data_IF_364034520539
#
_entry.id   IF_364034520539
#
_cell.length_a   1.000
_cell.length_b   1.000
_cell.length_c   1.000
_cell.angle_alpha   90.00
_cell.angle_beta   90.00
_cell.angle_gamma   90.00
#
_symmetry.space_group_name_H-M   'P 1'
#
loop_
_entity.id
_entity.type
_entity.pdbx_description
1 polymer ?
#
# COMPACT_ATOMS: atom_id res chain seq x y z
N UNK A 1 -12.28 7.58 3.18
CA UNK A 1 -13.25 7.33 3.27
C UNK A 1 -12.65 6.01 4.42
N UNK A 2 -13.31 5.61 5.03
CA UNK A 2 -12.53 4.24 6.14
C UNK A 2 -12.05 2.72 4.69
N UNK A 3 -13.06 2.48 3.95
CA UNK A 3 -13.38 1.62 2.45
C UNK A 3 -11.67 2.23 1.89
N UNK A 4 -10.99 3.28 1.53
CA UNK A 4 -9.56 3.49 1.48
C UNK A 4 -8.39 2.82 2.02
N UNK A 5 -8.46 2.92 3.23
CA UNK A 5 -7.83 2.33 4.25
C UNK A 5 -7.49 0.86 3.89
N UNK A 6 -8.85 0.05 4.06
CA UNK A 6 -9.07 -1.31 3.86
C UNK A 6 -8.34 -1.66 2.48
N UNK A 7 -8.27 -0.90 1.47
CA UNK A 7 -7.62 -1.29 0.01
C UNK A 7 -6.34 -0.94 -0.07
N UNK A 8 -5.64 -0.25 0.93
CA UNK A 8 -4.52 -0.18 0.82
C UNK A 8 -3.84 -1.29 1.69
N UNK A 9 -4.75 -1.10 2.79
CA UNK A 9 -3.69 -2.70 3.56
C UNK A 9 -4.26 -4.01 2.97
N UNK A 10 -5.16 -4.42 3.02
CA UNK A 10 -5.68 -5.88 1.97
C UNK A 10 -5.18 -5.94 0.46
N UNK A 11 -5.34 -5.12 0.15
CA UNK A 11 -4.99 -5.65 -1.19
C UNK A 11 -3.62 -5.04 -1.52
N UNK A 12 -3.05 -3.41 -1.49
CA UNK A 12 -1.63 -2.88 -2.22
C UNK A 12 -1.22 -3.43 -1.15
N UNK A 13 -0.61 -3.24 0.25
CA UNK A 13 0.16 -3.76 0.99
C UNK A 13 0.33 -5.15 0.78
N UNK A 14 -0.62 -6.06 0.75
CA UNK A 14 0.47 -7.85 0.31
C UNK A 14 0.69 -7.67 -1.37
N UNK A 15 0.28 -7.38 -1.98
CA UNK A 15 0.49 -7.31 -2.99
C UNK A 15 1.85 -6.74 -3.81
N UNK A 16 1.92 -5.31 -3.31
CA UNK A 16 4.04 -5.27 -3.23
C UNK A 16 4.33 -5.90 -2.47
N UNK A 17 4.30 -6.43 -1.57
CA UNK A 17 5.13 -7.68 -0.72
C UNK A 17 5.20 -9.01 -1.58
N UNK A 18 4.23 -9.44 -2.68
CA UNK A 18 4.33 -10.26 -3.55
C UNK A 18 5.13 -10.17 -4.49
N UNK A 19 5.13 -8.78 -5.27
CA UNK A 19 5.68 -8.37 -6.00
C UNK A 19 7.65 -8.19 -5.86
N UNK A 20 7.72 -7.81 -4.63
CA UNK A 20 8.94 -7.56 -3.78
C UNK A 20 9.65 -9.15 -4.09
N UNK A 21 8.80 -10.07 -2.89
CA UNK A 21 9.35 -11.72 -3.07
C UNK A 21 9.35 -11.98 -4.21
N UNK A 22 8.66 -11.98 -5.62
CA UNK A 22 9.05 -13.07 -6.62
C UNK A 22 10.50 -11.99 -7.47
N UNK A 23 10.51 -10.74 -7.10
CA UNK A 23 11.41 -10.37 -7.93
C UNK A 23 13.18 -10.91 -6.77
N UNK A 24 12.67 -11.05 -5.48
CA UNK A 24 14.23 -11.13 -4.97
C UNK A 24 14.52 -12.76 -5.14
N UNK A 25 13.01 -13.53 -5.53
CA UNK A 25 13.56 -14.95 -5.64
C UNK A 25 14.44 -14.90 -7.02
N UNK A 26 13.88 -14.17 -7.80
CA UNK A 26 14.52 -14.56 -9.43
C UNK A 26 15.92 -13.80 -9.06
N UNK A 27 16.50 -13.10 -8.60
CA UNK A 27 17.62 -12.12 -8.30
C UNK A 27 18.08 -13.40 -7.31
N UNK A 28 18.03 -14.20 -6.85
CA UNK A 28 18.39 -15.28 -5.90
C UNK A 28 18.89 -16.31 -6.90
N UNK A 29 17.83 -16.72 -7.61
CA UNK A 29 18.33 -17.73 -8.27
C UNK A 29 19.28 -17.52 -9.70
N UNK A 30 19.45 -16.34 -9.99
CA UNK A 30 20.39 -15.93 -10.69
C UNK A 30 21.83 -15.76 -9.76
N UNK A 31 21.67 -15.17 -8.46
CA UNK A 31 23.37 -15.41 -8.05
C UNK A 31 23.19 -16.87 -8.06
N UNK A 32 22.70 -17.65 -7.22
CA UNK A 32 23.03 -19.09 -7.18
C UNK A 32 23.01 -19.53 -8.83
N UNK A 33 22.89 -19.20 -9.82
CA UNK A 33 23.40 -19.46 -11.35
C UNK A 33 25.40 -18.67 -11.13
N UNK A 34 25.43 -18.16 -10.64
CA UNK A 34 26.39 -17.10 -11.08
C UNK A 34 27.10 -17.98 -10.10
N UNK A 35 27.16 -18.63 -8.74
CA UNK A 35 27.69 -19.48 -7.87
C UNK A 35 28.09 -20.66 -7.93
N UNK A 36 27.33 -21.30 -9.22
CA UNK A 36 27.42 -22.91 -10.08
C UNK A 36 26.83 -23.22 -8.97
N UNK A 37 25.70 -23.01 -7.72
CA UNK A 37 25.26 -24.07 -7.39
C UNK A 37 24.09 -24.71 -7.91
N UNK A 38 23.44 -24.09 -8.80
CA UNK A 38 22.27 -24.14 -9.60
C UNK A 38 22.47 -24.54 -11.74
N UNK A 39 21.76 -25.69 -12.10
CA UNK A 39 22.30 -25.40 -13.46
C UNK A 39 21.34 -24.44 -13.93
N UNK A 40 21.97 -24.02 -15.27
CA UNK A 40 21.25 -23.05 -15.86
C UNK A 40 19.92 -23.54 -16.56
N UNK A 41 19.61 -24.31 -16.67
CA UNK A 41 18.28 -25.13 -17.06
C UNK A 41 17.11 -25.24 -16.52
N UNK A 42 17.69 -25.31 -14.89
CA UNK A 42 16.52 -25.16 -13.73
C UNK A 42 16.55 -23.72 -13.22
N UNK A 43 17.53 -23.04 -13.09
CA UNK A 43 17.41 -21.55 -12.85
C UNK A 43 16.15 -20.75 -14.01
N UNK A 44 16.58 -20.98 -15.58
CA UNK A 44 15.83 -20.30 -16.03
C UNK A 44 14.67 -20.93 -16.37
N UNK A 45 14.30 -22.36 -15.67
CA UNK A 45 12.60 -22.92 -15.65
C UNK A 45 12.09 -22.29 -14.77
N UNK A 46 12.67 -22.07 -13.72
CA UNK A 46 12.23 -21.51 -12.23
C UNK A 46 11.60 -19.97 -12.24
N UNK A 47 12.59 -19.36 -12.93
CA UNK A 47 13.08 -17.81 -13.31
C UNK A 47 11.35 -17.38 -14.40
N UNK A 48 11.11 -18.45 -15.70
CA UNK A 48 10.40 -18.17 -16.54
C UNK A 48 9.12 -18.38 -15.88
N UNK A 49 9.02 -19.29 -14.78
CA UNK A 49 7.58 -19.89 -14.46
C UNK A 49 6.89 -18.29 -13.34
N UNK A 50 7.73 -17.87 -12.84
CA UNK A 50 7.32 -16.50 -12.44
C UNK A 50 7.24 -15.45 -13.03
N UNK A 51 7.93 -15.50 -14.47
CA UNK A 51 8.07 -13.77 -15.27
C UNK A 51 6.55 -13.78 -15.46
N UNK A 52 5.99 -14.77 -15.94
CA UNK A 52 4.69 -14.23 -16.68
C UNK A 52 3.92 -13.37 -15.61
N UNK A 53 3.49 -14.64 -14.68
CA UNK A 53 2.57 -13.91 -13.22
C UNK A 53 2.42 -12.83 -13.08
N UNK A 54 4.10 -12.73 -12.93
CA UNK A 54 4.25 -10.95 -12.06
C UNK A 54 4.48 -10.47 -12.90
N UNK A 55 4.44 -10.21 -14.40
CA UNK A 55 4.15 -9.13 -15.32
C UNK A 55 2.58 -8.86 -15.50
N UNK A 56 1.81 -10.01 -15.77
CA UNK A 56 0.63 -10.18 -15.42
C UNK A 56 -0.32 -9.48 -14.16
N UNK A 57 0.60 -9.26 -12.73
CA UNK A 57 0.08 -8.98 -11.72
C UNK A 57 0.66 -7.66 -11.57
N UNK A 58 1.56 -6.78 -12.00
CA UNK A 58 1.80 -5.77 -12.35
C UNK A 58 0.87 -4.72 -13.03
N UNK A 59 0.87 -5.58 -14.45
CA UNK A 59 -0.11 -4.75 -15.30
C UNK A 59 -1.78 -4.70 -14.53
N UNK A 60 -2.58 -5.76 -13.40
CA UNK A 60 -3.48 -5.61 -13.46
C UNK A 60 -3.15 -4.70 -12.10
N UNK A 61 -2.04 -4.39 -11.10
CA UNK A 61 -1.88 -3.48 -10.49
C UNK A 61 -2.11 -2.07 -10.80
N UNK A 62 -1.58 -1.63 -11.66
CA UNK A 62 -1.29 -0.88 -12.17
C UNK A 62 -2.93 -0.27 -13.08
N UNK A 63 -3.68 -1.00 -13.54
CA UNK A 63 -4.67 -0.57 -13.63
C UNK A 63 -5.70 -0.18 -12.68
N UNK A 64 -5.25 -1.05 -11.64
CA UNK A 64 -6.27 -1.44 -10.03
C UNK A 64 -5.67 0.32 -9.63
N UNK A 65 -4.77 1.29 -10.13
CA UNK A 65 -4.79 2.52 -9.63
C UNK A 65 -5.48 2.99 -10.53
N UNK A 66 -5.52 2.99 -11.63
CA UNK A 66 -6.04 4.06 -12.43
C UNK A 66 -7.42 3.70 -12.32
N UNK A 67 -8.07 2.94 -12.10
CA UNK A 67 -9.88 2.92 -11.91
C UNK A 67 -9.65 3.28 -10.34
N UNK A 68 -8.87 3.27 -9.63
CA UNK A 68 -9.41 3.57 -8.00
C UNK A 68 -8.81 5.13 -7.83
N UNK A 69 -8.35 6.07 -9.21
CA UNK A 69 -8.65 7.48 -9.33
C UNK A 69 -6.65 7.91 -7.98
N UNK A 70 -6.28 6.67 -8.38
CA UNK A 70 -4.93 6.98 -7.80
C UNK A 70 -3.75 7.84 -8.65
N UNK A 71 -4.10 8.64 -9.45
CA UNK A 71 -3.05 8.96 -10.51
C UNK A 71 -1.48 8.95 -10.36
N UNK A 72 -1.10 9.36 -9.27
CA UNK A 72 0.32 9.59 -8.69
C UNK A 72 1.38 8.09 -8.39
N UNK A 73 0.69 6.97 -7.95
CA UNK A 73 0.77 5.78 -7.60
C UNK A 73 0.72 4.96 -9.61
N UNK A 74 -0.04 5.28 -10.16
CA UNK A 74 -0.09 5.22 -11.56
C UNK A 74 0.90 5.28 -12.01
N UNK A 75 1.16 6.98 -12.26
CA UNK A 75 2.12 7.15 -12.80
C UNK A 75 3.42 6.57 -12.17
N UNK A 76 3.54 6.63 -11.36
CA UNK A 76 4.82 6.01 -11.00
C UNK A 76 5.19 4.68 -11.22
N UNK A 77 3.97 3.77 -11.29
CA UNK A 77 4.05 2.43 -12.14
C UNK A 77 4.43 2.07 -13.51
N UNK A 78 3.45 3.32 -14.03
CA UNK A 78 3.42 3.12 -15.35
C UNK A 78 4.89 2.89 -16.63
N UNK A 79 5.84 3.23 -15.74
CA UNK A 79 7.47 3.05 -16.55
C UNK A 79 7.38 1.87 -16.51
N UNK A 80 7.67 1.13 -15.49
CA UNK A 80 7.88 -0.33 -15.39
C UNK A 80 6.35 -1.01 -15.99
N UNK A 81 5.66 -0.67 -15.52
CA UNK A 81 4.68 -1.63 -16.65
C UNK A 81 4.77 -1.68 -17.91
N UNK A 82 4.97 -0.43 -18.83
CA UNK A 82 5.15 -0.53 -20.30
C UNK A 82 6.49 -1.17 -20.58
N UNK A 83 7.45 -0.94 -19.87
CA UNK A 83 8.71 -1.53 -20.18
C UNK A 83 8.47 -2.89 -20.35
N UNK A 84 7.64 -3.73 -19.29
CA UNK A 84 7.12 -5.31 -19.42
C UNK A 84 6.59 -5.63 -20.39
N UNK A 85 5.55 -4.61 -20.59
CA UNK A 85 4.66 -4.74 -21.60
C UNK A 85 5.28 -4.65 -23.15
N UNK A 86 6.68 -3.73 -23.18
CA UNK A 86 7.87 -3.83 -24.36
C UNK A 86 8.30 -5.35 -24.53
N UNK A 87 9.02 -5.54 -23.63
CA UNK A 87 9.16 -6.91 -23.63
C UNK A 87 8.51 -8.03 -23.68
N UNK A 88 7.87 -7.82 -23.41
CA UNK A 88 6.26 -9.45 -23.87
C UNK A 88 6.35 -9.04 -25.56
N UNK A 89 6.31 -8.07 -26.03
CA UNK A 89 5.71 -7.59 -27.18
C UNK A 89 7.33 -7.76 -28.26
N UNK A 90 8.30 -8.10 -27.55
CA UNK A 90 9.39 -8.14 -28.27
C UNK A 90 9.60 -9.50 -27.89
N UNK A 91 9.26 -10.37 -27.29
CA UNK A 91 9.48 -12.07 -26.96
C UNK A 91 10.73 -12.34 -25.84
N UNK A 92 11.04 -11.06 -25.53
CA UNK A 92 12.52 -11.07 -24.78
C UNK A 92 12.40 -11.42 -23.00
N UNK A 93 11.26 -11.44 -23.16
CA UNK A 93 10.51 -11.90 -21.53
C UNK A 93 11.29 -12.97 -21.20
N UNK A 94 11.51 -14.40 -21.93
CA UNK A 94 12.20 -15.59 -21.24
C UNK A 94 13.75 -15.29 -21.39
N UNK A 95 14.15 -16.15 -20.20
CA UNK A 95 15.45 -16.67 -20.09
C UNK A 95 16.09 -17.43 -21.06
N UNK A 96 17.03 -17.16 -21.98
CA UNK A 96 17.28 -18.42 -22.71
C UNK A 96 18.37 -19.19 -21.81
N UNK A 97 18.19 -20.19 -22.04
CA UNK A 97 19.49 -21.34 -21.64
C UNK A 97 20.87 -20.89 -22.00
N UNK A 98 20.82 -20.84 -23.46
CA UNK A 98 21.63 -21.13 -24.22
C UNK A 98 22.49 -19.66 -23.79
N UNK A 99 21.97 -18.96 -23.62
CA UNK A 99 22.57 -17.15 -23.53
C UNK A 99 22.90 -16.85 -22.20
N UNK A 100 22.41 -17.41 -21.42
CA UNK A 100 21.94 -17.05 -19.94
C UNK A 100 23.34 -16.42 -18.95
N UNK A 101 24.58 -17.33 -19.39
CA UNK A 101 25.62 -16.60 -18.77
C UNK A 101 26.21 -15.73 -19.60
N UNK A 102 25.65 -15.33 -20.95
CA UNK A 102 26.30 -14.04 -21.36
C UNK A 102 26.18 -12.69 -21.24
N UNK A 103 24.27 -12.81 -20.79
CA UNK A 103 23.31 -11.63 -20.85
C UNK A 103 23.23 -11.50 -19.15
N UNK A 104 23.94 -12.59 -18.58
CA UNK A 104 23.72 -12.81 -16.58
C UNK A 104 23.27 -12.16 -16.54
N UNK A 105 25.14 -10.64 -16.34
CA UNK A 105 25.11 -9.39 -15.62
C UNK A 105 23.87 -8.32 -15.90
N UNK A 106 23.43 -7.98 -17.25
CA UNK A 106 22.59 -7.32 -17.87
C UNK A 106 21.20 -8.04 -16.70
N UNK A 107 20.52 -8.76 -17.37
CA UNK A 107 19.86 -9.31 -16.62
C UNK A 107 19.50 -9.16 -14.93
N UNK A 108 20.47 -9.73 -14.31
CA UNK A 108 20.92 -9.34 -13.08
C UNK A 108 20.99 -7.85 -12.17
N UNK A 109 21.34 -6.55 -13.01
CA UNK A 109 20.99 -5.76 -13.20
C UNK A 109 19.74 -4.93 -13.15
N UNK A 110 19.21 -5.34 -14.28
CA UNK A 110 17.66 -5.49 -14.19
C UNK A 110 16.59 -5.49 -12.92
N UNK A 111 16.96 -6.78 -12.33
CA UNK A 111 16.45 -7.71 -11.90
C UNK A 111 16.53 -6.84 -10.65
N UNK A 112 17.81 -6.21 -9.89
CA UNK A 112 18.35 -5.55 -8.51
C UNK A 112 17.62 -4.17 -9.06
N UNK A 113 17.77 -3.58 -10.32
CA UNK A 113 17.00 -2.26 -10.09
C UNK A 113 15.32 -2.57 -10.10
N UNK A 114 14.69 -3.86 -11.04
CA UNK A 114 13.38 -3.43 -10.30
C UNK A 114 13.06 -4.15 -9.22
N UNK A 115 13.40 -5.08 -8.11
CA UNK A 115 13.98 -5.16 -6.96
C UNK A 115 13.81 -3.73 -5.92
N UNK A 116 14.61 -3.20 -6.28
CA UNK A 116 14.53 -1.52 -5.57
C UNK A 116 13.38 -0.80 -5.90
N UNK A 117 12.74 -0.51 -7.17
CA UNK A 117 11.73 -0.16 -7.17
C UNK A 117 10.43 -0.59 -6.72
N UNK A 118 10.21 -1.60 -6.24
CA UNK A 118 9.28 -2.42 -5.61
C UNK A 118 10.12 -2.09 -4.19
N UNK A 119 11.08 -2.04 -3.52
CA UNK A 119 11.30 -1.94 -1.76
C UNK A 119 10.93 -0.29 -1.75
N UNK A 120 11.22 0.49 -2.89
CA UNK A 120 10.67 2.52 -3.05
C UNK A 120 9.01 2.02 -2.75
N UNK A 121 8.49 0.83 -3.66
CA UNK A 121 7.03 1.22 -3.60
C UNK A 121 6.72 0.91 -2.24
N UNK A 122 6.93 -0.41 -1.75
CA UNK A 122 6.66 -0.78 -0.35
C UNK A 122 6.61 0.02 0.60
N UNK A 123 7.85 1.11 0.62
CA UNK A 123 8.00 1.89 1.32
C UNK A 123 6.68 3.19 1.37
N UNK A 124 6.82 3.74 0.29
CA UNK A 124 5.93 4.61 -0.12
C UNK A 124 4.34 4.27 0.75
N UNK A 125 4.06 2.92 0.05
CA UNK A 125 2.82 2.21 1.22
C UNK A 125 2.74 2.68 2.75
N UNK A 126 4.21 1.93 3.37
CA UNK A 126 4.02 1.85 4.50
C UNK A 126 3.94 3.42 5.04
N UNK A 127 4.46 4.35 4.76
CA UNK A 127 4.59 5.75 4.80
C UNK A 127 3.34 6.41 4.78
N UNK A 128 2.27 6.00 3.95
CA UNK A 128 1.56 6.73 3.71
C UNK A 128 -0.10 5.94 5.01
N UNK A 129 0.65 4.12 4.67
CA UNK A 129 -0.34 4.01 5.95
C UNK A 129 -0.01 4.80 7.61
N UNK A 130 1.17 5.32 7.78
CA UNK A 130 1.72 5.58 8.76
C UNK A 130 0.94 6.96 8.98
N UNK A 131 1.00 8.07 8.50
CA UNK A 131 0.08 9.56 8.14
C UNK A 131 -1.24 9.05 8.56
N UNK A 132 -2.12 8.78 7.27
CA UNK A 132 -2.87 8.08 7.40
C UNK A 132 -3.39 7.39 9.36
N UNK A 133 -2.87 7.00 9.60
CA UNK A 133 -3.24 5.92 10.71
C UNK A 133 -3.12 7.30 12.24
N UNK A 134 -1.56 8.30 11.75
CA UNK A 134 -1.67 9.02 13.02
C UNK A 134 -2.58 10.54 12.79
N UNK A 135 -3.26 10.48 11.26
CA UNK A 135 -4.44 11.67 11.20
C UNK A 135 -5.45 10.58 11.79
N UNK A 136 -5.81 9.91 11.84
CA UNK A 136 -7.10 9.11 11.90
C UNK A 136 -6.93 8.98 13.47
N UNK A 137 -5.94 8.98 14.30
CA UNK A 137 -5.49 9.28 15.85
C UNK A 137 -5.98 10.25 16.33
N UNK A 138 -5.59 11.26 15.56
CA UNK A 138 -5.85 12.93 16.43
C UNK A 138 -6.75 13.03 16.05
N UNK A 139 -7.70 13.14 15.14
CA UNK A 139 -8.87 13.49 14.78
C UNK A 139 -9.92 12.74 16.14
N UNK A 140 -9.61 11.11 16.43
CA UNK A 140 -10.60 10.47 17.07
C UNK A 140 -10.25 11.18 18.32
N UNK A 141 -9.33 11.91 18.91
CA UNK A 141 -8.74 12.60 19.81
C UNK A 141 -9.54 13.76 20.29
N UNK A 142 -9.50 14.51 18.92
CA UNK A 142 -10.41 15.95 19.46
C UNK A 142 -11.64 15.67 19.05
N UNK A 143 -12.42 14.55 18.42
CA UNK A 143 -14.12 14.55 18.35
C UNK A 143 -14.38 14.02 19.55
N UNK A 144 -13.48 13.10 20.23
CA UNK A 144 -13.85 12.50 21.67
C UNK A 144 -13.61 13.88 23.30
N UNK A 145 -12.46 14.60 22.89
CA UNK A 145 -12.63 15.60 23.92
C UNK A 145 -13.72 16.92 23.55
N UNK A 146 -14.47 16.93 22.18
CA UNK A 146 -15.21 17.87 21.50
C UNK A 146 -16.87 17.30 22.17
N UNK A 147 -16.93 16.25 21.60
CA UNK A 147 -18.01 15.87 22.55
C UNK A 147 -18.34 15.15 24.17
N UNK A 148 -16.98 15.38 25.05
CA UNK A 148 -16.86 15.20 26.04
C UNK A 148 -17.21 16.99 26.48
N UNK A 149 -16.60 18.13 25.94
CA UNK A 149 -17.00 18.99 26.37
C UNK A 149 -18.63 20.10 26.07
N UNK A 150 -18.79 18.67 24.96
CA UNK A 150 -20.25 19.38 24.53
C UNK A 150 -21.36 19.09 25.82
N UNK A 151 -20.89 17.42 26.12
CA UNK A 151 -21.46 16.69 27.49
C UNK A 151 -21.66 17.72 28.57
N UNK A 152 -20.81 17.94 28.77
CA UNK A 152 -20.29 18.73 29.93
C UNK A 152 -20.99 20.48 30.13
N UNK A 153 -20.79 20.99 28.97
CA UNK A 153 -21.40 22.42 28.84
C UNK A 153 -23.41 22.13 29.22
N UNK A 154 -23.71 21.19 28.24
CA UNK A 154 -25.15 20.49 28.27
C UNK A 154 -25.21 20.09 29.75
N UNK A 155 -24.86 19.10 30.42
CA UNK A 155 -24.92 19.16 32.03
C UNK A 155 -24.62 20.09 32.85
N UNK A 156 -24.36 21.42 32.58
CA UNK A 156 -24.28 22.27 33.54
C UNK A 156 -25.00 23.78 33.52
N UNK A 157 -25.76 23.37 32.01
CA UNK A 157 -26.82 24.23 31.11
C UNK A 157 -28.18 23.86 32.29
N UNK A 158 -28.58 22.49 31.90
CA UNK A 158 -29.68 21.71 32.44
C UNK A 158 -29.83 21.94 33.98
N UNK A 159 -28.54 21.76 34.78
CA UNK A 159 -28.62 22.61 35.98
C UNK A 159 -28.77 24.13 36.05
N UNK A 160 -28.40 24.84 35.85
CA UNK A 160 -28.84 26.27 35.74
C UNK A 160 -30.25 26.28 35.48
N UNK A 161 -30.94 25.69 34.37
CA UNK A 161 -32.13 25.94 34.00
C UNK A 161 -32.98 25.48 35.38
N UNK A 162 -32.74 24.40 36.04
CA UNK A 162 -33.05 23.45 37.19
C UNK A 162 -33.53 24.76 38.62
N UNK A 163 -32.27 25.13 38.94
CA UNK A 163 -32.18 26.17 39.89
C UNK A 163 -33.00 27.51 39.16
N UNK A 164 -32.93 27.62 38.39
CA UNK A 164 -33.52 28.66 37.89
C UNK A 164 -35.44 28.87 38.03
N UNK A 165 -35.63 27.65 37.61
CA UNK A 165 -37.04 27.01 37.90
C UNK A 165 -37.41 26.80 39.41
N UNK A 166 -36.60 25.82 39.91
CA UNK A 166 -36.75 25.83 41.63
C UNK A 166 -36.95 27.24 41.99
N UNK A 167 -36.06 27.98 42.04
CA UNK A 167 -36.04 29.60 42.42
C UNK A 167 -37.51 30.15 41.87
N UNK A 168 -37.59 30.34 40.80
CA UNK A 168 -39.26 31.02 40.04
C UNK A 168 -40.81 30.59 41.08
N UNK A 169 -40.30 29.25 41.46
CA UNK A 169 -41.24 28.45 41.80
C UNK A 169 -41.54 29.03 43.16
N UNK A 170 -40.62 29.10 43.94
CA UNK A 170 -40.52 28.93 45.45
C UNK A 170 -40.71 30.66 45.67
N UNK A 171 -40.90 31.82 44.71
CA UNK A 171 -41.42 33.29 44.70
C UNK A 171 -42.93 32.81 44.19
N UNK A 172 -43.48 32.26 43.44
CA UNK A 172 -45.03 32.07 43.04
C UNK A 172 -45.30 31.70 45.08
N UNK A 173 -44.88 30.50 45.10
CA UNK A 173 -45.61 29.90 46.45
C UNK A 173 -45.59 30.94 47.73
N UNK A 174 -44.20 32.15 47.52
CA UNK A 174 -44.46 32.95 48.71
C UNK A 174 -45.32 33.81 48.50
N UNK A 175 -46.17 33.77 47.57
CA UNK A 175 -46.78 35.54 46.62
C UNK A 175 -48.17 34.94 46.77
N UNK A 176 -48.52 33.16 46.87
CA UNK A 176 -50.04 33.39 47.20
C UNK A 176 -50.21 33.19 49.16
#
# INVERSE_FOLDING_TARGET
>A
MPFDLFFWLLICFPFNVALLASAFYQVLMLSDLEADYINPYDASSRINYYVVPEFIAQGLFCALFLFTGHWFMFLLMLPLASYHGMLYVKRQHLLDVTEVFRVLNAEKKFRIAKLAFYLIMVIITIFRHIIRIHTARSILFYTKFLTFAIVLHNFFWVKSLLIYMAIRIMFLIIKT
#
